data_IF_457996732288
#
_entry.id   IF_457996732288
#
_cell.length_a   1.000
_cell.length_b   1.000
_cell.length_c   1.000
_cell.angle_alpha   90.00
_cell.angle_beta   90.00
_cell.angle_gamma   90.00
#
_symmetry.space_group_name_H-M   'P 1'
#
loop_
_entity.id
_entity.type
_entity.pdbx_description
1 polymer ?
#
# COMPACT_ATOMS: atom_id res chain seq x y z
N UNK A 1 -34.74 -8.38 38.92
CA UNK A 1 -33.32 -7.82 38.79
C UNK A 1 -32.28 -8.73 37.41
N UNK A 2 -32.14 -7.75 36.36
CA UNK A 2 -31.48 -8.34 35.48
C UNK A 2 -30.35 -8.66 36.10
N UNK A 3 -29.63 -10.35 36.18
CA UNK A 3 -28.65 -10.51 36.13
C UNK A 3 -27.19 -10.05 35.44
N UNK A 4 -26.38 -9.83 35.93
CA UNK A 4 -24.96 -9.80 35.36
C UNK A 4 -24.47 -10.57 34.13
N UNK A 5 -24.86 -11.57 34.83
CA UNK A 5 -24.71 -12.84 33.67
C UNK A 5 -25.58 -11.97 31.94
N UNK A 6 -26.94 -12.25 31.93
CA UNK A 6 -27.94 -12.40 31.16
C UNK A 6 -27.35 -11.04 30.69
N UNK A 7 -27.40 -10.05 30.75
CA UNK A 7 -26.61 -8.73 30.53
C UNK A 7 -25.20 -9.08 29.38
N UNK A 8 -24.64 -9.61 30.15
CA UNK A 8 -23.50 -10.17 29.78
C UNK A 8 -23.61 -10.90 28.43
N UNK A 9 -24.40 -11.86 28.68
CA UNK A 9 -25.22 -12.86 27.17
C UNK A 9 -25.49 -11.81 25.75
N UNK A 10 -26.54 -11.15 26.53
CA UNK A 10 -26.88 -10.01 25.82
C UNK A 10 -26.18 -8.98 24.45
N UNK A 11 -24.98 -8.76 25.76
CA UNK A 11 -24.04 -8.34 25.07
C UNK A 11 -23.43 -8.66 23.90
N UNK A 12 -22.89 -9.77 24.53
CA UNK A 12 -21.62 -10.60 23.51
C UNK A 12 -22.86 -11.68 22.03
N UNK A 13 -24.00 -11.85 22.31
CA UNK A 13 -24.69 -11.83 21.10
C UNK A 13 -25.02 -10.66 20.30
N UNK A 14 -25.50 -9.69 20.44
CA UNK A 14 -25.53 -8.58 19.87
C UNK A 14 -24.13 -8.25 18.98
N UNK A 15 -22.89 -8.36 19.70
CA UNK A 15 -21.30 -8.05 19.36
C UNK A 15 -21.24 -8.98 18.21
N UNK A 16 -21.54 -10.23 18.37
CA UNK A 16 -21.70 -11.18 17.56
C UNK A 16 -22.51 -10.91 15.88
N UNK A 17 -23.85 -11.03 16.18
CA UNK A 17 -24.68 -9.93 15.30
C UNK A 17 -24.18 -9.15 14.39
N UNK A 18 -23.66 -7.84 15.16
CA UNK A 18 -22.96 -7.25 14.39
C UNK A 18 -21.53 -7.48 13.56
N UNK A 19 -21.09 -8.48 13.84
CA UNK A 19 -19.81 -9.06 13.30
C UNK A 19 -19.99 -9.60 12.38
N UNK A 20 -21.34 -10.73 12.32
CA UNK A 20 -21.70 -11.40 10.68
C UNK A 20 -22.31 -10.24 9.76
N UNK A 21 -22.86 -9.22 10.27
CA UNK A 21 -23.48 -8.22 9.70
C UNK A 21 -22.35 -7.88 8.70
N UNK A 22 -21.07 -7.44 9.35
CA UNK A 22 -20.40 -6.87 8.86
C UNK A 22 -19.45 -7.12 7.58
N UNK A 23 -19.43 -8.92 8.03
CA UNK A 23 -18.84 -9.88 7.13
C UNK A 23 -19.63 -10.31 6.02
N UNK A 24 -21.22 -9.85 6.10
CA UNK A 24 -22.42 -9.94 4.72
C UNK A 24 -21.95 -8.92 4.06
N UNK A 25 -22.13 -7.55 4.80
CA UNK A 25 -21.93 -6.10 4.14
C UNK A 25 -20.20 -6.24 2.97
N UNK A 26 -19.63 -6.56 3.80
CA UNK A 26 -18.53 -6.78 3.41
C UNK A 26 -17.74 -7.68 2.03
N UNK A 27 -18.84 -8.78 2.22
CA UNK A 27 -18.81 -10.35 1.29
C UNK A 27 -19.69 -9.40 -0.27
N UNK A 28 -20.75 -8.77 0.04
CA UNK A 28 -21.38 -7.75 -1.05
C UNK A 28 -20.42 -7.03 -1.71
N UNK A 29 -19.91 -6.01 -0.92
CA UNK A 29 -19.36 -4.91 -1.56
C UNK A 29 -18.36 -5.29 -2.28
N UNK A 30 -17.40 -6.62 -1.84
CA UNK A 30 -16.27 -7.17 -2.42
C UNK A 30 -16.62 -7.86 -3.83
N UNK A 31 -18.10 -8.92 -3.59
CA UNK A 31 -18.32 -9.27 -4.88
C UNK A 31 -19.21 -7.97 -5.77
N UNK A 32 -19.46 -7.35 -5.45
CA UNK A 32 -19.76 -5.78 -6.17
C UNK A 32 -18.88 -5.48 -7.25
N UNK A 33 -17.70 -5.30 -6.08
CA UNK A 33 -16.96 -4.35 -6.76
C UNK A 33 -16.04 -4.97 -7.75
N UNK A 34 -16.26 -6.37 -7.79
CA UNK A 34 -15.24 -7.69 -8.90
C UNK A 34 -16.19 -7.42 -9.95
N UNK A 35 -17.67 -7.02 -10.45
CA UNK A 35 -18.66 -7.29 -11.07
C UNK A 35 -18.10 -6.10 -11.95
N UNK A 36 -18.64 -5.10 -10.42
CA UNK A 36 -18.81 -3.28 -11.87
C UNK A 36 -17.17 -2.68 -11.56
N UNK A 37 -16.10 -3.42 -11.38
CA UNK A 37 -15.17 -2.40 -11.32
C UNK A 37 -14.79 -1.44 -10.53
N UNK A 38 -15.68 -1.24 -9.71
CA UNK A 38 -16.33 0.14 -9.06
C UNK A 38 -15.93 0.22 -7.64
N UNK A 39 -15.15 0.32 -6.61
CA UNK A 39 -15.62 0.62 -5.40
C UNK A 39 -16.63 1.72 -4.49
N UNK A 40 -17.54 1.16 -4.31
CA UNK A 40 -18.60 2.03 -3.86
C UNK A 40 -18.19 2.66 -2.28
N UNK A 41 -17.73 2.47 -1.34
CA UNK A 41 -17.26 2.48 0.03
C UNK A 41 -15.61 2.20 -0.07
N UNK A 42 -14.69 2.89 -0.26
CA UNK A 42 -12.83 2.59 -0.55
C UNK A 42 -12.82 2.65 0.82
N UNK A 43 -13.03 3.39 1.99
CA UNK A 43 -12.65 3.72 3.02
C UNK A 43 -13.17 2.65 4.20
N UNK A 44 -14.09 1.55 3.80
CA UNK A 44 -15.30 0.91 4.57
C UNK A 44 -14.46 -0.46 4.18
N UNK A 45 -14.29 -0.98 2.96
CA UNK A 45 -13.18 -1.96 2.37
C UNK A 45 -11.77 -2.03 2.66
N UNK A 46 -11.06 -0.45 3.42
CA UNK A 46 -9.56 -0.27 3.74
C UNK A 46 -9.94 -1.04 4.96
N UNK A 47 -10.76 -0.45 5.41
CA UNK A 47 -10.79 -0.44 7.27
C UNK A 47 -11.13 -2.17 7.55
N UNK A 48 -12.18 -3.04 6.59
CA UNK A 48 -11.82 -4.09 6.90
C UNK A 48 -10.97 -5.05 6.11
N UNK A 49 -10.28 -4.82 5.37
CA UNK A 49 -8.92 -5.24 5.09
C UNK A 49 -8.10 -5.17 6.22
N UNK A 50 -8.09 -3.70 6.59
CA UNK A 50 -6.32 -3.75 7.71
C UNK A 50 -6.87 -3.94 8.99
N UNK A 51 -8.40 -4.39 9.56
CA UNK A 51 -8.95 -5.32 10.33
C UNK A 51 -8.53 -6.68 10.18
N UNK A 52 -8.88 -7.29 8.99
CA UNK A 52 -8.70 -9.36 9.19
C UNK A 52 -6.96 -8.81 8.79
N UNK A 53 -6.45 -8.12 8.38
CA UNK A 53 -5.18 -8.35 7.94
C UNK A 53 -4.21 -9.07 8.71
N UNK A 54 -4.33 -9.01 10.16
CA UNK A 54 -3.58 -10.39 10.86
C UNK A 54 -4.08 -11.31 10.99
N UNK A 55 -5.01 -11.42 10.97
CA UNK A 55 -5.73 -13.16 11.52
C UNK A 55 -5.76 -14.04 9.50
N UNK A 56 -5.94 -12.84 8.76
CA UNK A 56 -5.86 -13.74 7.74
C UNK A 56 -4.22 -14.34 7.00
N UNK A 57 -2.80 -13.15 7.43
CA UNK A 57 -1.90 -13.47 7.40
C UNK A 57 -1.69 -14.56 8.29
N UNK A 58 -1.95 -14.80 9.63
CA UNK A 58 -1.82 -16.00 10.36
C UNK A 58 -2.28 -17.22 9.43
N UNK A 59 -3.66 -17.21 9.46
CA UNK A 59 -4.25 -18.14 8.58
C UNK A 59 -3.67 -18.68 7.12
N UNK A 60 -3.30 -17.50 6.39
CA UNK A 60 -3.11 -18.47 5.04
C UNK A 60 -1.33 -18.58 5.08
N UNK A 61 -0.52 -18.56 6.30
CA UNK A 61 0.41 -19.05 6.63
C UNK A 61 0.23 -20.10 7.20
N UNK A 62 -0.30 -20.67 7.41
CA UNK A 62 -0.55 -21.87 8.20
C UNK A 62 -1.42 -23.22 7.80
N UNK A 63 -1.95 -22.39 6.34
CA UNK A 63 -2.93 -23.49 5.34
C UNK A 63 -1.47 -23.74 4.45
N UNK A 64 -0.64 -23.49 4.37
CA UNK A 64 0.81 -23.54 3.80
C UNK A 64 0.88 -22.46 1.96
N UNK A 65 0.05 -21.55 2.24
CA UNK A 65 -0.26 -20.67 1.15
C UNK A 65 1.34 -19.39 1.32
N UNK A 66 1.71 -19.14 0.12
CA UNK A 66 2.83 -18.58 0.13
C UNK A 66 2.71 -17.28 0.51
N UNK A 67 4.21 -17.02 1.57
CA UNK A 67 4.49 -15.99 1.99
C UNK A 67 4.25 -14.62 1.38
N UNK A 68 3.65 -13.81 2.18
CA UNK A 68 3.10 -12.69 1.61
C UNK A 68 1.77 -12.16 0.49
N UNK A 69 1.09 -13.23 0.37
CA UNK A 69 0.07 -13.79 -0.34
C UNK A 69 -0.97 -12.68 0.04
N UNK A 70 -0.95 -12.45 1.02
CA UNK A 70 -1.96 -11.23 1.64
C UNK A 70 -1.43 -9.66 1.67
N UNK A 71 0.09 -10.04 1.63
CA UNK A 71 0.43 -8.52 1.50
C UNK A 71 0.43 -8.03 0.15
N UNK A 72 0.20 -8.92 -1.00
CA UNK A 72 -0.01 -8.88 -2.18
C UNK A 72 -1.31 -8.02 -2.50
N UNK A 73 -2.51 -8.86 -1.97
CA UNK A 73 -3.90 -8.46 -2.03
C UNK A 73 -3.99 -7.15 -1.24
N UNK A 74 -3.47 -6.96 -0.61
CA UNK A 74 -3.38 -6.08 0.28
C UNK A 74 -3.40 -4.53 -0.81
N UNK A 75 -1.93 -4.25 -1.16
CA UNK A 75 -1.16 -4.05 -1.92
C UNK A 75 -2.27 -3.53 -3.35
N UNK A 76 -2.96 -4.73 -4.01
CA UNK A 76 -3.21 -4.58 -5.46
C UNK A 76 -4.65 -3.97 -4.70
N UNK A 77 -5.55 -4.11 -3.65
CA UNK A 77 -6.59 -3.67 -3.72
C UNK A 77 -6.59 -1.99 -3.26
N UNK A 78 -5.39 -2.08 -2.64
CA UNK A 78 -5.04 -0.16 -2.26
C UNK A 78 -4.63 0.25 -3.10
N UNK A 79 -4.03 -0.13 -4.74
CA UNK A 79 -3.57 0.46 -5.80
C UNK A 79 -4.90 0.62 -6.80
N UNK A 80 -5.56 -0.49 -6.74
CA UNK A 80 -6.69 -0.43 -7.50
C UNK A 80 -7.85 0.54 -7.21
N UNK A 81 -7.96 0.96 -5.60
CA UNK A 81 -8.79 2.25 -5.15
C UNK A 81 -8.39 3.03 -5.73
N UNK A 82 -6.58 3.37 -5.49
CA UNK A 82 -6.10 4.74 -5.32
C UNK A 82 -6.10 5.23 -7.18
N UNK A 83 -6.36 4.15 -7.90
CA UNK A 83 -5.48 4.37 -8.76
C UNK A 83 -6.28 5.05 -9.55
N UNK A 84 -7.53 5.07 -9.53
CA UNK A 84 -8.49 5.89 -10.57
C UNK A 84 -8.06 7.73 -10.46
N UNK A 85 -7.70 7.99 -8.84
CA UNK A 85 -7.87 9.06 -8.70
C UNK A 85 -6.41 9.57 -8.88
N UNK A 86 -5.33 8.83 -8.99
CA UNK A 86 -3.99 8.71 -9.25
C UNK A 86 -3.88 9.10 -10.70
N UNK A 87 -4.47 8.53 -11.14
CA UNK A 87 -4.78 8.55 -12.95
C UNK A 87 -4.73 9.97 -13.50
N UNK A 88 -5.48 10.65 -12.86
CA UNK A 88 -6.33 11.74 -13.17
C UNK A 88 -5.42 13.58 -12.83
N UNK A 89 -4.10 13.19 -11.85
CA UNK A 89 -2.70 14.06 -11.58
C UNK A 89 -2.01 14.27 -12.71
N UNK A 90 -1.75 15.30 -12.96
CA UNK A 90 -0.60 15.52 -13.86
C UNK A 90 0.87 14.95 -13.42
N UNK A 91 1.08 14.70 -14.58
CA UNK A 91 2.92 14.11 -14.20
C UNK A 91 3.75 14.37 -13.39
N UNK A 92 3.39 16.10 -13.53
CA UNK A 92 4.30 17.51 -13.10
C UNK A 92 4.15 16.78 -11.48
N UNK A 93 2.65 16.66 -10.83
CA UNK A 93 2.69 16.69 -9.27
C UNK A 93 2.66 15.92 -8.85
N UNK A 94 3.17 14.70 -9.44
CA UNK A 94 3.85 13.28 -8.87
C UNK A 94 5.26 13.41 -9.09
N UNK A 95 5.47 12.34 -7.75
CA UNK A 95 6.50 12.07 -7.22
C UNK A 95 6.95 10.38 -7.27
N UNK A 96 8.03 9.92 -7.87
CA UNK A 96 8.04 8.34 -8.00
C UNK A 96 9.01 8.28 -6.26
N UNK A 97 8.86 7.15 -5.89
CA UNK A 97 9.75 6.68 -4.55
C UNK A 97 10.48 5.53 -4.77
N UNK A 98 11.72 5.07 -4.68
CA UNK A 98 12.53 3.94 -5.34
C UNK A 98 13.32 3.69 -3.76
N UNK A 99 13.48 2.32 -3.50
CA UNK A 99 13.78 1.96 -2.31
C UNK A 99 15.93 1.71 -2.87
N UNK A 100 16.28 2.13 -1.62
CA UNK A 100 17.83 1.86 -1.73
C UNK A 100 18.23 0.47 -2.30
N UNK A 101 17.26 -0.52 -2.17
CA UNK A 101 17.36 -1.84 -2.35
C UNK A 101 17.00 -2.27 -3.79
N UNK A 102 17.10 -1.26 -4.77
CA UNK A 102 17.21 -1.49 -6.25
C UNK A 102 18.26 -1.33 -6.50
N UNK A 103 19.20 -0.68 -5.83
CA UNK A 103 20.89 -0.25 -6.29
C UNK A 103 21.49 -1.75 -5.97
N UNK A 104 22.62 -1.65 -6.96
CA UNK A 104 23.88 -2.49 -6.49
C UNK A 104 24.56 -2.01 -6.13
N UNK A 105 24.83 -2.97 -4.90
CA UNK A 105 26.10 -3.09 -3.82
C UNK A 105 27.02 -1.94 -4.13
N UNK A 106 27.98 -1.93 -5.39
CA UNK A 106 28.44 -0.77 -6.34
C UNK A 106 28.36 -0.17 -7.02
N UNK A 107 26.85 0.57 -6.29
CA UNK A 107 26.60 1.75 -6.78
C UNK A 107 27.38 2.55 -6.27
N UNK A 108 27.90 4.09 -7.00
CA UNK A 108 28.40 5.18 -6.95
C UNK A 108 27.51 6.34 -6.19
N UNK A 109 26.22 6.06 -6.63
CA UNK A 109 25.70 6.88 -5.72
C UNK A 109 25.61 7.49 -4.06
N UNK A 110 25.73 8.88 -4.14
CA UNK A 110 25.96 9.42 -3.21
C UNK A 110 25.16 9.76 -1.94
N UNK A 111 24.83 9.60 -0.65
CA UNK A 111 23.76 9.77 0.22
C UNK A 111 23.40 11.38 0.26
N UNK A 112 22.64 12.02 -0.23
CA UNK A 112 22.45 13.29 0.22
C UNK A 112 21.41 13.53 1.31
N UNK A 113 21.46 13.95 2.43
CA UNK A 113 20.66 14.38 3.83
C UNK A 113 19.23 15.02 3.67
N UNK A 114 18.88 15.66 2.20
CA UNK A 114 17.57 15.99 1.85
C UNK A 114 16.61 15.50 0.56
N UNK A 115 17.81 14.79 -0.16
CA UNK A 115 17.36 14.56 -1.40
C UNK A 115 17.75 12.81 -1.52
N UNK A 116 17.70 12.32 -0.31
CA UNK A 116 18.48 10.81 -0.35
C UNK A 116 19.68 10.11 -1.58
N UNK A 117 19.57 9.45 -2.02
CA UNK A 117 20.57 8.69 -2.79
C UNK A 117 20.66 9.36 -4.33
N UNK A 118 21.58 9.98 -4.68
CA UNK A 118 21.86 10.72 -5.59
C UNK A 118 22.40 9.72 -7.06
N UNK A 119 21.44 9.14 -8.04
CA UNK A 119 21.81 8.88 -9.05
C UNK A 119 22.58 9.29 -9.68
N UNK A 120 23.99 9.00 -10.12
CA UNK A 120 25.02 9.20 -11.33
C UNK A 120 24.78 8.00 -12.50
N UNK A 121 23.71 7.95 -12.84
CA UNK A 121 23.39 7.27 -14.37
C UNK A 121 24.71 5.78 -14.27
N UNK A 122 24.87 5.64 -13.50
CA UNK A 122 26.13 4.41 -13.66
C UNK A 122 26.01 3.33 -14.27
N UNK A 123 24.46 2.85 -14.81
CA UNK A 123 24.75 1.68 -15.75
C UNK A 123 24.52 0.45 -15.31
N UNK A 124 24.73 0.72 -13.72
CA UNK A 124 24.56 -0.32 -12.65
C UNK A 124 23.98 -1.16 -12.44
N UNK A 125 22.49 -0.55 -12.71
CA UNK A 125 20.97 -0.87 -12.33
C UNK A 125 19.94 0.32 -12.99
N UNK A 126 18.70 -0.80 -12.76
CA UNK A 126 17.90 -0.45 -13.84
C UNK A 126 17.24 1.33 -13.22
N UNK A 127 17.55 1.51 -12.07
CA UNK A 127 17.41 2.84 -11.86
C UNK A 127 17.41 4.15 -12.47
N UNK A 128 18.41 4.46 -12.97
CA UNK A 128 18.92 5.12 -14.09
C UNK A 128 17.82 5.39 -15.45
N UNK A 129 18.11 4.31 -15.89
CA UNK A 129 16.91 4.22 -17.15
C UNK A 129 15.38 4.90 -16.35
N UNK A 130 14.96 3.98 -14.70
CA UNK A 130 13.84 5.02 -14.39
C UNK A 130 13.82 6.38 -14.42
N UNK A 131 15.02 6.82 -14.15
CA UNK A 131 15.01 8.38 -13.87
C UNK A 131 14.81 8.96 -15.41
N UNK A 132 15.68 8.48 -16.29
CA UNK A 132 15.53 9.41 -17.73
C UNK A 132 13.83 9.34 -18.30
N UNK A 133 13.20 7.80 -18.17
CA UNK A 133 11.84 7.73 -18.62
C UNK A 133 11.05 8.79 -17.97
N UNK A 134 11.53 9.22 -16.45
CA UNK A 134 10.55 9.73 -15.45
C UNK A 134 10.81 10.91 -15.99
N UNK A 135 11.90 11.58 -15.79
CA UNK A 135 13.13 13.09 -16.53
C UNK A 135 11.92 13.68 -17.71
N UNK A 136 11.77 12.44 -18.57
CA UNK A 136 10.46 13.19 -19.64
C UNK A 136 9.47 13.32 -19.65
N UNK A 137 8.73 13.07 -18.66
CA UNK A 137 7.29 13.33 -18.05
C UNK A 137 7.60 14.24 -16.86
N UNK A 138 8.44 15.13 -16.85
CA UNK A 138 8.40 15.70 -15.57
C UNK A 138 8.21 15.35 -14.16
N UNK A 139 8.86 13.99 -13.93
CA UNK A 139 8.36 13.43 -12.82
C UNK A 139 9.57 13.16 -11.59
N UNK A 140 9.41 13.94 -10.54
CA UNK A 140 10.37 14.11 -9.93
C UNK A 140 10.89 12.58 -9.15
N UNK A 141 11.66 11.82 -8.92
CA UNK A 141 12.39 10.77 -8.61
C UNK A 141 13.07 10.91 -7.39
N UNK A 142 13.06 9.98 -6.26
CA UNK A 142 13.73 10.44 -5.27
C UNK A 142 14.24 8.59 -4.66
N UNK A 143 14.84 8.54 -4.38
CA UNK A 143 16.22 7.24 -3.80
C UNK A 143 15.85 7.02 -2.43
N UNK A 144 15.19 6.43 -1.85
CA UNK A 144 15.09 7.00 -0.59
C UNK A 144 16.00 5.66 0.49
N UNK A 145 16.76 5.97 0.99
CA UNK A 145 17.65 5.54 2.50
C UNK A 145 16.62 4.08 3.55
N UNK A 146 15.50 4.97 3.68
CA UNK A 146 14.66 3.94 4.65
C UNK A 146 13.08 4.58 4.75
N UNK A 147 11.79 4.23 5.19
CA UNK A 147 10.83 4.55 5.43
C UNK A 147 10.36 6.19 5.88
N UNK A 148 11.28 6.56 6.90
CA UNK A 148 11.70 7.55 7.81
C UNK A 148 11.67 8.37 6.74
N UNK A 149 12.62 8.18 5.65
CA UNK A 149 12.80 9.24 4.77
C UNK A 149 11.89 9.80 4.07
N UNK A 150 10.64 9.12 3.53
CA UNK A 150 9.29 9.57 2.90
C UNK A 150 8.50 10.64 3.71
N UNK A 151 8.50 10.41 5.04
CA UNK A 151 7.63 11.93 5.66
C UNK A 151 8.46 13.05 5.12
N UNK A 152 9.83 13.03 5.59
CA UNK A 152 11.01 14.04 5.01
C UNK A 152 10.45 14.46 3.12
N UNK A 153 10.60 13.64 2.71
CA UNK A 153 10.05 13.93 0.95
C UNK A 153 9.08 14.61 0.90
N UNK A 154 7.81 14.34 1.52
CA UNK A 154 6.54 14.78 1.34
C UNK A 154 6.27 15.78 1.56
N UNK A 155 7.15 16.31 2.88
CA UNK A 155 7.37 17.92 3.57
C UNK A 155 8.08 18.74 2.64
N UNK A 156 8.66 17.91 1.82
CA UNK A 156 9.70 19.24 1.10
C UNK A 156 9.03 19.21 -0.47
N UNK A 157 8.41 18.34 -1.14
CA UNK A 157 7.58 18.49 -2.11
C UNK A 157 6.50 18.89 -2.18
N UNK A 158 5.52 18.44 -1.47
CA UNK A 158 4.24 18.56 -0.98
C UNK A 158 3.37 17.96 -2.60
N UNK A 159 3.34 16.54 -2.88
CA UNK A 159 3.03 16.39 -3.91
C UNK A 159 1.50 16.05 -3.96
N UNK A 160 1.15 16.08 -5.00
CA UNK A 160 -0.38 15.41 -5.07
C UNK A 160 -0.27 14.11 -5.45
N UNK A 161 0.08 13.23 -5.83
CA UNK A 161 1.07 11.96 -5.80
C UNK A 161 2.12 11.39 -5.47
N UNK A 162 1.91 10.18 -5.48
CA UNK A 162 2.94 9.62 -4.97
C UNK A 162 3.26 8.44 -5.29
N UNK A 163 3.95 7.88 -6.17
CA UNK A 163 3.98 6.06 -6.61
C UNK A 163 5.18 5.83 -6.11
N UNK A 164 5.40 4.50 -5.42
CA UNK A 164 5.98 3.72 -4.82
C UNK A 164 6.82 2.35 -5.79
N UNK A 165 7.94 2.44 -5.88
CA UNK A 165 8.78 1.38 -6.42
C UNK A 165 8.89 0.45 -5.87
N UNK A 166 8.29 -1.02 -5.83
CA UNK A 166 8.71 -2.12 -4.75
C UNK A 166 9.54 -3.31 -5.12
N UNK A 167 9.85 -4.22 -4.15
CA UNK A 167 10.09 -5.25 -5.27
C UNK A 167 9.49 -5.92 -4.69
N UNK A 168 8.52 -6.91 -5.22
CA UNK A 168 8.11 -7.99 -4.57
C UNK A 168 8.41 -9.05 -3.89
N UNK A 169 7.69 -9.43 -2.74
CA UNK A 169 8.08 -10.34 -2.23
C UNK A 169 8.26 -11.80 -2.63
N UNK A 170 9.55 -12.06 -3.60
CA UNK A 170 9.78 -13.27 -3.58
C UNK A 170 10.50 -14.05 -2.88
N UNK A 171 9.67 -15.00 -2.25
CA UNK A 171 10.60 -16.60 -2.05
C UNK A 171 11.37 -17.30 -2.44
#
# INVERSE_FOLDING_TARGET
MIDIFEILGIILTVFFLIVILILVIAILLISYSVKTKKVLFPGFVLFVLDFLYYPLKILTEKIGMKKGYIDMISNDMRNFINYKELSKIPFEDRILLLPQCLRKRDCPAILDSMKGFQCKNCGRCGIGDLIRFCDEKNIKVFIIPGGSFVKKVIKLTRPKAIIGGGVPYRT
#
